data_IF_698696602669
#
_entry.id   IF_698696602669
#
_cell.length_a   1.000
_cell.length_b   1.000
_cell.length_c   1.000
_cell.angle_alpha   90.00
_cell.angle_beta   90.00
_cell.angle_gamma   90.00
#
_symmetry.space_group_name_H-M   'P 1'
#
loop_
_entity.id
_entity.type
_entity.pdbx_description
1 polymer ?
#
# COMPACT_ATOMS: atom_id res chain seq x y z
N UNK A 1 -22.02 40.00 -49.92
CA UNK A 1 -21.79 38.96 -48.59
C UNK A 1 -20.82 37.48 -49.20
N UNK A 2 -19.70 37.93 -48.60
CA UNK A 2 -17.93 36.94 -48.75
C UNK A 2 -18.37 36.13 -47.63
N UNK A 3 -18.74 34.44 -47.41
CA UNK A 3 -17.90 34.01 -46.54
C UNK A 3 -16.79 33.41 -46.32
N UNK A 4 -15.89 33.53 -45.89
CA UNK A 4 -14.43 33.16 -45.23
C UNK A 4 -14.27 32.15 -44.65
N UNK A 5 -14.01 30.78 -45.12
CA UNK A 5 -13.54 29.17 -44.45
C UNK A 5 -12.33 29.72 -43.99
N UNK A 6 -11.94 29.66 -42.50
CA UNK A 6 -11.06 29.24 -41.79
C UNK A 6 -10.81 27.73 -41.85
N UNK A 7 -9.65 27.23 -42.62
CA UNK A 7 -8.78 26.20 -43.08
C UNK A 7 -7.67 26.12 -41.62
N UNK A 8 -8.32 25.40 -40.62
CA UNK A 8 -7.31 24.84 -39.46
C UNK A 8 -6.78 23.88 -39.83
N UNK A 9 -5.82 24.09 -40.46
CA UNK A 9 -4.08 23.54 -40.67
C UNK A 9 -3.70 22.07 -39.44
N UNK A 10 -4.15 21.11 -39.37
CA UNK A 10 -3.25 20.53 -37.84
C UNK A 10 -2.71 20.17 -38.59
N UNK A 11 -0.99 20.31 -37.96
CA UNK A 11 -0.15 20.06 -38.01
C UNK A 11 0.49 18.99 -37.55
N UNK A 12 0.76 17.58 -38.25
CA UNK A 12 1.09 16.43 -37.09
C UNK A 12 2.77 16.34 -37.52
N UNK A 13 3.38 16.60 -36.39
CA UNK A 13 4.35 16.00 -36.20
C UNK A 13 4.62 14.82 -36.05
N UNK A 14 4.73 14.01 -37.11
CA UNK A 14 5.24 12.62 -36.57
C UNK A 14 6.83 12.87 -36.55
N UNK A 15 6.98 12.35 -35.11
CA UNK A 15 8.51 12.31 -34.62
C UNK A 15 9.00 11.04 -34.90
N UNK A 16 9.51 10.65 -36.00
CA UNK A 16 10.41 9.53 -36.29
C UNK A 16 11.26 9.20 -35.53
N UNK A 17 11.15 8.19 -34.14
CA UNK A 17 11.83 7.90 -33.59
C UNK A 17 13.25 6.70 -34.15
N UNK A 18 13.86 7.01 -34.15
CA UNK A 18 15.14 6.14 -34.86
C UNK A 18 15.85 5.86 -33.48
N UNK A 19 15.40 3.79 -33.95
CA UNK A 19 16.09 3.50 -33.00
C UNK A 19 16.88 3.25 -32.42
N UNK A 20 17.97 4.20 -31.47
CA UNK A 20 18.73 3.84 -30.85
C UNK A 20 18.49 3.42 -29.53
N UNK A 21 19.20 1.98 -29.41
CA UNK A 21 19.43 0.99 -27.89
C UNK A 21 19.86 2.08 -26.87
N UNK A 22 19.52 3.49 -26.35
CA UNK A 22 19.61 4.06 -25.59
C UNK A 22 19.57 4.20 -24.20
N UNK A 23 19.52 3.66 -23.18
CA UNK A 23 19.55 3.40 -21.78
C UNK A 23 19.01 5.19 -21.55
N UNK A 24 17.73 5.07 -20.69
CA UNK A 24 17.23 6.30 -20.33
C UNK A 24 18.01 6.02 -19.06
N UNK A 25 18.20 7.52 -18.71
CA UNK A 25 19.03 8.26 -17.56
C UNK A 25 17.97 8.75 -16.39
N UNK A 26 18.26 8.73 -15.00
CA UNK A 26 17.02 9.09 -14.06
C UNK A 26 16.23 10.26 -14.24
N UNK A 27 17.09 10.92 -14.71
CA UNK A 27 16.64 12.58 -15.43
C UNK A 27 15.41 12.34 -16.13
N UNK A 28 15.90 11.94 -17.16
CA UNK A 28 14.98 11.48 -18.47
C UNK A 28 13.61 10.69 -17.80
N UNK A 29 13.38 9.44 -17.30
CA UNK A 29 12.87 8.92 -16.23
C UNK A 29 11.51 9.91 -15.71
N UNK A 30 12.25 10.71 -14.58
CA UNK A 30 11.67 11.62 -14.06
C UNK A 30 10.77 12.83 -14.79
N UNK A 31 10.99 12.72 -16.07
CA UNK A 31 10.44 13.86 -16.88
C UNK A 31 9.54 13.75 -17.94
N UNK A 32 8.85 11.95 -17.59
CA UNK A 32 8.33 10.99 -18.89
C UNK A 32 7.18 11.92 -18.72
N UNK A 33 6.41 12.12 -20.07
CA UNK A 33 4.62 12.11 -19.92
C UNK A 33 4.08 11.42 -19.52
N UNK A 34 2.92 12.04 -19.08
CA UNK A 34 1.49 10.65 -18.44
C UNK A 34 1.64 9.73 -19.22
N UNK A 35 2.28 9.67 -20.71
CA UNK A 35 1.72 8.46 -21.45
C UNK A 35 2.47 7.55 -21.52
N UNK A 36 3.38 7.42 -21.09
CA UNK A 36 4.81 6.71 -21.67
C UNK A 36 5.12 5.61 -20.38
N UNK A 37 4.76 4.25 -21.06
CA UNK A 37 5.03 3.44 -19.91
C UNK A 37 6.76 2.86 -20.09
N UNK A 38 7.12 2.70 -19.11
CA UNK A 38 8.35 1.73 -18.79
C UNK A 38 7.93 0.52 -18.90
N UNK A 39 9.09 -0.64 -19.49
CA UNK A 39 8.54 -1.76 -19.86
C UNK A 39 9.83 -2.46 -19.69
N UNK A 40 9.44 -3.88 -19.04
CA UNK A 40 10.74 -4.43 -18.61
C UNK A 40 10.77 -5.78 -19.26
N UNK A 41 11.52 -6.24 -19.71
CA UNK A 41 11.64 -7.73 -19.96
C UNK A 41 12.82 -8.55 -19.59
N UNK A 42 12.06 -9.53 -19.02
CA UNK A 42 13.33 -10.14 -17.68
C UNK A 42 14.10 -11.14 -18.33
N UNK A 43 15.33 -11.86 -18.43
CA UNK A 43 15.70 -12.80 -18.87
C UNK A 43 16.96 -12.14 -19.85
N UNK A 44 17.76 -13.58 -20.75
CA UNK A 44 18.56 -13.21 -21.44
C UNK A 44 18.16 -13.60 -22.86
N UNK A 45 17.00 -13.72 -23.03
CA UNK A 45 16.25 -14.32 -24.68
C UNK A 45 15.96 -12.69 -25.07
N UNK A 46 15.45 -12.84 -26.12
CA UNK A 46 15.05 -11.78 -27.38
C UNK A 46 14.39 -11.02 -26.67
N UNK A 47 14.72 -10.14 -26.66
CA UNK A 47 13.96 -8.30 -25.75
C UNK A 47 12.77 -8.18 -26.75
N UNK A 48 11.63 -8.47 -26.27
CA UNK A 48 10.64 -7.69 -27.06
C UNK A 48 10.47 -6.26 -27.42
N UNK A 49 10.06 -5.95 -28.41
CA UNK A 49 10.00 -4.37 -28.56
C UNK A 49 9.40 -3.54 -28.17
N UNK A 50 10.21 -2.30 -27.99
CA UNK A 50 9.39 -1.32 -26.95
C UNK A 50 10.14 -1.97 -25.11
N UNK A 51 10.64 -2.70 -24.84
CA UNK A 51 10.95 -3.38 -23.50
C UNK A 51 12.73 -2.74 -23.00
N UNK A 52 12.70 -2.61 -21.96
CA UNK A 52 14.25 -2.77 -21.71
C UNK A 52 14.82 -4.25 -20.95
N UNK A 53 15.55 -4.87 -21.40
CA UNK A 53 16.07 -6.06 -20.92
C UNK A 53 16.78 -5.95 -19.43
N UNK A 54 16.13 -7.04 -18.47
CA UNK A 54 16.69 -6.68 -17.11
C UNK A 54 17.22 -8.12 -16.76
N UNK A 55 18.18 -8.08 -16.63
CA UNK A 55 19.47 -9.65 -16.22
C UNK A 55 19.98 -9.44 -15.14
N UNK A 56 20.46 -11.01 -14.35
CA UNK A 56 20.61 -11.21 -13.08
C UNK A 56 21.42 -10.11 -12.84
N UNK A 57 22.80 -9.51 -13.49
CA UNK A 57 23.36 -8.45 -13.14
C UNK A 57 23.07 -6.93 -12.90
N UNK A 58 21.63 -7.14 -13.53
CA UNK A 58 20.90 -5.52 -13.77
C UNK A 58 20.81 -5.25 -12.39
N UNK A 59 21.87 -4.36 -11.23
CA UNK A 59 21.67 -3.87 -9.90
C UNK A 59 21.16 -2.78 -10.17
N UNK A 60 20.31 -2.09 -9.30
CA UNK A 60 19.74 -0.58 -8.84
C UNK A 60 20.69 -0.17 -8.56
N UNK A 61 20.38 0.99 -9.98
CA UNK A 61 21.66 2.57 -8.98
C UNK A 61 20.52 3.67 -9.60
N UNK A 62 21.07 4.87 -8.80
CA UNK A 62 20.38 6.21 -9.00
C UNK A 62 20.87 6.33 -10.77
N UNK A 63 21.77 6.17 -11.87
CA UNK A 63 22.06 6.39 -12.71
C UNK A 63 21.62 5.45 -13.91
N UNK A 64 21.38 4.13 -13.64
CA UNK A 64 20.40 3.48 -14.35
C UNK A 64 19.12 3.30 -14.29
N UNK A 65 18.52 3.79 -12.76
CA UNK A 65 17.29 4.22 -12.53
C UNK A 65 16.27 3.11 -12.53
N UNK A 66 16.63 1.62 -12.74
CA UNK A 66 16.27 0.25 -12.68
C UNK A 66 16.86 -0.58 -12.15
N UNK A 67 16.36 -1.84 -11.76
CA UNK A 67 17.01 -2.75 -11.06
C UNK A 67 17.10 -3.87 -9.98
N UNK A 68 17.33 -4.97 -9.94
CA UNK A 68 16.92 -5.34 -8.60
C UNK A 68 18.17 -5.05 -7.61
N UNK A 69 17.43 -5.03 -6.39
CA UNK A 69 18.39 -4.05 -5.10
C UNK A 69 20.07 -4.85 -4.75
N UNK A 70 20.97 -4.26 -4.25
CA UNK A 70 21.71 -4.82 -4.08
C UNK A 70 21.51 -6.81 -3.14
N UNK A 71 22.15 -7.41 -3.44
CA UNK A 71 22.24 -8.69 -2.81
C UNK A 71 21.30 -9.84 -3.13
N UNK A 72 20.20 -9.01 -3.91
CA UNK A 72 19.16 -10.07 -4.78
C UNK A 72 19.91 -11.44 -5.37
N UNK A 73 19.61 -12.63 -4.93
CA UNK A 73 19.87 -13.88 -5.54
C UNK A 73 19.42 -14.36 -6.27
N UNK A 74 18.92 -13.80 -7.49
CA UNK A 74 18.54 -14.09 -8.65
C UNK A 74 19.12 -14.60 -10.13
N UNK A 75 18.61 -15.83 -10.29
CA UNK A 75 18.68 -16.59 -11.80
C UNK A 75 17.94 -16.32 -12.84
N UNK A 76 18.69 -15.33 -13.89
CA UNK A 76 17.66 -14.99 -15.48
C UNK A 76 18.00 -16.54 -16.15
N UNK A 77 16.95 -17.10 -16.64
CA UNK A 77 16.96 -17.99 -17.64
C UNK A 77 15.81 -17.76 -19.23
N UNK A 78 16.64 -18.52 -19.97
CA UNK A 78 16.23 -18.32 -21.39
C UNK A 78 15.46 -19.96 -22.13
N UNK A 79 13.98 -20.19 -22.22
CA UNK A 79 13.70 -21.21 -21.86
C UNK A 79 13.33 -21.27 -23.51
N UNK A 80 13.50 -20.35 -24.56
CA UNK A 80 13.54 -20.31 -26.01
C UNK A 80 11.97 -20.22 -26.07
N UNK A 81 11.38 -19.88 -27.61
CA UNK A 81 10.16 -19.74 -27.76
C UNK A 81 9.76 -18.63 -28.86
N UNK A 82 8.29 -17.95 -29.22
CA UNK A 82 8.83 -17.02 -29.99
C UNK A 82 7.99 -16.11 -29.36
N UNK A 83 7.25 -16.14 -28.38
CA UNK A 83 6.58 -14.38 -27.83
C UNK A 83 7.84 -14.53 -26.42
N UNK A 84 8.32 -13.32 -27.00
CA UNK A 84 9.73 -12.80 -26.13
C UNK A 84 9.56 -12.66 -24.45
N UNK A 85 7.96 -12.14 -23.97
CA UNK A 85 7.39 -12.20 -23.12
C UNK A 85 7.38 -13.09 -22.32
N UNK A 86 7.72 -14.39 -22.70
CA UNK A 86 7.23 -15.95 -22.31
C UNK A 86 8.24 -16.84 -22.15
N UNK A 87 9.16 -16.69 -23.05
CA UNK A 87 10.34 -17.68 -23.62
C UNK A 87 11.38 -17.52 -22.68
N UNK A 88 11.41 -16.35 -21.37
CA UNK A 88 12.85 -16.16 -20.87
C UNK A 88 11.63 -15.97 -19.34
N UNK A 89 12.84 -15.45 -18.31
CA UNK A 89 12.16 -15.05 -16.90
C UNK A 89 13.47 -14.92 -16.12
N UNK A 90 13.21 -14.16 -15.14
CA UNK A 90 13.92 -13.99 -13.80
C UNK A 90 13.25 -14.77 -12.40
N UNK A 91 14.06 -15.66 -11.86
CA UNK A 91 13.25 -16.47 -10.61
C UNK A 91 14.36 -16.56 -9.28
N UNK A 92 13.67 -17.43 -8.09
CA UNK A 92 14.75 -16.83 -7.15
C UNK A 92 14.22 -18.42 -6.21
N UNK A 93 15.16 -18.56 -5.26
CA UNK A 93 14.46 -19.83 -4.09
C UNK A 93 14.36 -18.91 -2.81
N UNK A 94 14.84 -17.48 -2.86
CA UNK A 94 14.79 -16.45 -1.90
C UNK A 94 13.86 -15.37 -2.61
N UNK A 95 13.37 -14.56 -1.11
CA UNK A 95 12.72 -13.56 -1.66
C UNK A 95 13.61 -12.12 -2.70
N UNK A 96 13.47 -11.44 -3.00
CA UNK A 96 14.10 -10.52 -4.23
C UNK A 96 13.21 -9.15 -4.16
N UNK A 97 14.02 -8.32 -4.94
CA UNK A 97 13.67 -6.59 -4.67
C UNK A 97 13.83 -6.07 -6.13
N UNK A 98 12.89 -5.96 -6.92
CA UNK A 98 13.18 -4.69 -8.07
C UNK A 98 13.13 -3.06 -7.68
N UNK A 99 13.71 -2.40 -8.11
CA UNK A 99 13.20 -1.14 -7.90
C UNK A 99 13.12 -0.25 -9.25
N UNK A 100 12.58 0.64 -9.52
CA UNK A 100 12.47 1.52 -10.71
C UNK A 100 12.53 2.93 -10.08
N UNK A 101 13.05 3.84 -10.39
CA UNK A 101 12.90 5.76 -10.14
C UNK A 101 11.95 6.10 -10.53
N UNK A 102 10.74 6.43 -9.70
CA UNK A 102 9.83 7.19 -10.56
C UNK A 102 9.17 8.42 -9.61
N UNK A 103 8.83 9.50 -9.96
CA UNK A 103 8.63 10.50 -8.87
C UNK A 103 6.88 10.39 -8.76
N UNK A 104 6.93 10.85 -7.38
CA UNK A 104 5.87 10.78 -6.94
C UNK A 104 4.47 10.66 -7.70
N UNK A 105 3.82 9.43 -7.08
CA UNK A 105 2.28 9.61 -8.00
C UNK A 105 1.55 8.34 -8.04
N UNK A 106 0.46 8.21 -8.70
CA UNK A 106 0.18 6.93 -8.57
C UNK A 106 0.17 6.18 -9.91
N UNK A 107 0.69 4.64 -9.92
CA UNK A 107 1.10 4.16 -11.20
C UNK A 107 0.13 3.14 -11.26
N UNK A 108 -0.10 2.61 -12.39
CA UNK A 108 -0.77 0.83 -12.85
C UNK A 108 0.38 0.39 -13.28
N UNK A 109 0.94 -1.24 -12.40
CA UNK A 109 1.58 -1.84 -12.52
C UNK A 109 1.34 -3.50 -12.71
N UNK A 110 1.71 -3.30 -14.01
CA UNK A 110 1.57 -4.50 -14.74
C UNK A 110 2.26 -6.23 -14.92
N UNK A 111 2.44 -7.13 -14.03
CA UNK A 111 3.26 -8.29 -14.04
C UNK A 111 2.61 -9.29 -15.16
N UNK A 112 4.23 -9.85 -15.73
CA UNK A 112 3.71 -11.15 -16.38
C UNK A 112 4.33 -12.39 -15.76
N UNK A 113 3.49 -13.55 -15.36
CA UNK A 113 4.58 -14.30 -14.11
C UNK A 113 3.94 -15.35 -15.47
N UNK A 114 5.00 -16.80 -14.98
CA UNK A 114 5.22 -18.38 -15.27
C UNK A 114 6.66 -18.62 -15.67
N UNK A 115 6.57 -20.05 -16.20
CA UNK A 115 7.57 -20.60 -16.48
C UNK A 115 7.06 -21.65 -17.36
N UNK A 116 8.00 -21.74 -18.66
CA UNK A 116 7.91 -22.85 -19.53
C UNK A 116 8.07 -23.70 -18.98
N UNK A 117 8.65 -24.69 -17.77
CA UNK A 117 9.49 -25.81 -17.37
C UNK A 117 8.97 -26.06 -16.02
N UNK A 118 8.73 -25.26 -15.31
CA UNK A 118 8.15 -25.65 -14.19
C UNK A 118 6.92 -24.24 -13.63
N UNK A 119 6.21 -25.05 -12.21
CA UNK A 119 5.39 -24.23 -11.44
C UNK A 119 5.93 -23.02 -10.86
N UNK A 120 5.36 -21.73 -10.40
CA UNK A 120 5.96 -21.27 -10.20
C UNK A 120 4.92 -20.09 -9.33
N UNK A 121 5.12 -19.69 -7.75
CA UNK A 121 4.14 -19.17 -6.86
C UNK A 121 5.00 -18.10 -6.36
N UNK A 122 4.50 -16.31 -6.59
CA UNK A 122 4.82 -15.51 -6.52
C UNK A 122 4.20 -14.85 -5.69
N UNK A 123 3.75 -14.41 -4.53
CA UNK A 123 3.14 -13.30 -3.89
C UNK A 123 4.49 -11.32 -3.62
N UNK A 124 3.37 -10.61 -4.28
CA UNK A 124 4.20 -9.42 -4.53
C UNK A 124 3.49 -8.54 -3.61
N UNK A 125 4.67 -7.37 -3.09
CA UNK A 125 4.66 -6.57 -2.30
C UNK A 125 4.97 -5.15 -2.55
N UNK A 126 4.80 -4.44 -2.43
CA UNK A 126 5.59 -2.65 -2.67
C UNK A 126 5.56 -1.90 -1.56
N UNK A 127 6.85 -1.60 -1.71
CA UNK A 127 7.20 -0.25 -0.92
C UNK A 127 7.57 -0.95 0.46
N UNK A 128 7.13 -0.42 1.65
CA UNK A 128 7.23 -1.40 2.97
C UNK A 128 6.48 -2.24 2.65
N UNK A 129 6.59 -3.26 2.43
CA UNK A 129 5.52 -4.53 2.57
C UNK A 129 4.35 -4.49 2.20
N UNK A 130 3.83 -3.42 1.41
CA UNK A 130 2.38 -3.30 1.22
C UNK A 130 1.79 -4.58 -0.07
N UNK A 131 0.95 -5.06 0.60
CA UNK A 131 0.45 -6.64 0.14
C UNK A 131 -0.59 -6.28 -1.32
N UNK A 132 0.38 -6.53 -3.08
CA UNK A 132 -0.12 -6.16 -3.72
C UNK A 132 -1.04 -7.36 -4.11
N UNK A 133 -0.39 -8.58 -4.77
CA UNK A 133 -1.04 -9.76 -5.20
C UNK A 133 -0.48 -10.72 -4.08
N UNK A 134 -1.45 -11.64 -3.95
CA UNK A 134 -0.90 -12.58 -3.31
C UNK A 134 -1.52 -14.48 -4.13
N UNK A 135 -0.09 -14.78 -3.50
CA UNK A 135 0.38 -16.55 -4.16
C UNK A 135 -0.45 -16.11 -5.79
N UNK A 136 0.01 -15.74 -7.17
CA UNK A 136 -0.10 -15.81 -7.96
C UNK A 136 0.47 -17.18 -8.46
N UNK A 137 -0.11 -17.98 -8.72
CA UNK A 137 0.09 -19.72 -8.91
C UNK A 137 0.28 -19.79 -10.85
N UNK A 138 1.25 -20.47 -10.71
CA UNK A 138 1.27 -20.77 -12.38
C UNK A 138 1.82 -22.32 -12.52
N UNK A 139 0.99 -23.16 -13.27
CA UNK A 139 1.56 -24.37 -13.67
C UNK A 139 2.87 -24.05 -15.07
N UNK A 140 3.95 -25.38 -15.16
CA UNK A 140 4.75 -25.64 -15.95
C UNK A 140 3.89 -24.89 -17.30
N UNK A 141 4.38 -24.42 -18.25
CA UNK A 141 3.80 -24.00 -19.48
C UNK A 141 2.70 -22.74 -19.63
N UNK A 142 2.58 -22.43 -18.26
CA UNK A 142 1.36 -21.85 -18.29
C UNK A 142 1.74 -19.91 -17.17
N UNK A 143 1.14 -19.14 -18.17
CA UNK A 143 1.45 -17.82 -18.05
C UNK A 143 0.11 -17.25 -17.61
N UNK A 144 0.27 -15.94 -16.80
CA UNK A 144 -0.79 -15.06 -16.16
C UNK A 144 -0.17 -13.71 -16.19
N UNK A 145 -1.10 -12.95 -16.58
CA UNK A 145 -0.55 -11.56 -15.65
C UNK A 145 -1.80 -10.81 -14.78
N UNK A 146 -1.22 -10.13 -14.04
CA UNK A 146 -1.66 -9.23 -13.03
C UNK A 146 -1.20 -7.77 -12.87
N UNK A 147 -2.72 -7.18 -12.48
CA UNK A 147 -2.32 -5.75 -12.52
C UNK A 147 -2.34 -5.44 -10.99
N UNK A 148 -2.31 -3.92 -10.29
CA UNK A 148 -2.44 -3.44 -9.47
C UNK A 148 -2.22 -1.97 -9.37
N UNK A 149 -2.70 -0.70 -8.87
CA UNK A 149 -2.36 0.31 -8.62
C UNK A 149 -1.72 0.85 -7.34
N UNK A 150 -0.62 1.30 -7.69
CA UNK A 150 0.77 1.75 -6.74
C UNK A 150 0.66 3.35 -6.15
N UNK A 151 1.01 3.79 -4.85
CA UNK A 151 1.11 5.09 -4.69
C UNK A 151 2.61 5.38 -4.41
N UNK A 152 3.22 5.98 -5.18
CA UNK A 152 4.47 6.30 -4.57
C UNK A 152 4.66 8.01 -4.32
N UNK A 153 5.63 8.04 -2.79
CA UNK A 153 5.08 9.22 -2.30
C UNK A 153 6.38 9.81 -1.84
N UNK A 154 6.59 10.95 -1.59
CA UNK A 154 7.86 12.10 -1.44
C UNK A 154 7.22 12.76 -0.27
N UNK A 155 8.24 13.10 0.56
CA UNK A 155 8.12 14.43 1.86
C UNK A 155 7.73 15.47 1.44
N UNK A 156 8.01 16.03 0.04
CA UNK A 156 7.63 17.38 -0.21
C UNK A 156 6.02 17.68 -0.35
N UNK A 157 5.64 18.88 0.92
CA UNK A 157 4.34 19.26 0.33
C UNK A 157 4.13 20.64 -0.99
N UNK A 158 3.12 20.03 -1.80
CA UNK A 158 3.29 21.07 -2.69
C UNK A 158 2.74 22.22 -2.50
N UNK A 159 2.34 22.60 -1.45
CA UNK A 159 2.23 24.28 -1.19
C UNK A 159 2.70 24.99 -0.27
N UNK A 160 4.22 23.86 0.06
CA UNK A 160 6.04 24.49 0.14
C UNK A 160 6.04 23.80 1.50
N UNK A 161 7.00 23.11 1.66
CA UNK A 161 7.63 22.64 3.08
C UNK A 161 7.53 20.98 2.75
N UNK A 162 8.27 19.98 3.60
CA UNK A 162 8.00 18.98 3.52
C UNK A 162 7.19 18.26 4.97
N UNK A 163 6.87 16.96 5.27
CA UNK A 163 6.83 16.35 6.15
C UNK A 163 7.85 16.60 7.13
N UNK A 164 7.56 16.10 8.44
CA UNK A 164 8.41 16.39 9.20
C UNK A 164 8.98 14.86 9.67
N UNK A 165 9.01 13.91 8.78
CA UNK A 165 9.89 12.83 8.97
C UNK A 165 11.05 12.42 10.07
N UNK A 166 10.22 11.15 10.69
CA UNK A 166 11.58 10.80 12.10
C UNK A 166 12.47 10.10 11.61
N UNK A 167 13.81 9.79 12.25
CA UNK A 167 14.86 9.14 12.41
C UNK A 167 14.60 7.60 11.33
N UNK A 168 13.72 7.03 11.61
CA UNK A 168 13.44 6.38 11.13
C UNK A 168 12.78 5.88 10.06
N UNK A 169 12.44 6.89 9.15
CA UNK A 169 11.16 7.15 8.32
C UNK A 169 12.41 7.74 7.02
N UNK A 170 13.62 8.46 7.20
CA UNK A 170 14.86 8.64 7.10
C UNK A 170 16.01 7.53 6.90
N UNK A 171 15.50 6.22 7.61
CA UNK A 171 16.75 5.21 7.58
C UNK A 171 15.67 3.92 6.89
N UNK A 172 14.93 3.36 8.11
CA UNK A 172 14.33 1.44 7.85
C UNK A 172 13.53 2.00 7.21
N UNK A 173 12.63 3.06 6.94
CA UNK A 173 11.40 3.21 6.46
C UNK A 173 11.82 4.16 5.09
N UNK A 174 12.52 4.36 4.41
CA UNK A 174 13.15 5.59 3.32
C UNK A 174 12.25 4.50 1.87
N UNK A 175 11.68 3.30 1.82
CA UNK A 175 11.19 3.54 0.70
C UNK A 175 10.00 3.52 0.42
N UNK A 176 9.02 4.14 1.29
CA UNK A 176 8.36 4.76 1.58
C UNK A 176 7.96 5.88 1.65
N UNK A 177 9.20 6.71 1.30
CA UNK A 177 9.20 8.23 1.40
C UNK A 177 10.54 8.67 0.15
N UNK A 178 10.96 7.65 -0.68
CA UNK A 178 12.20 7.99 -1.73
C UNK A 178 11.11 8.12 -2.98
N UNK A 179 11.94 8.63 -4.33
CA UNK A 179 11.18 8.60 -5.39
C UNK A 179 11.60 7.50 -6.50
N UNK A 180 11.47 5.82 -5.53
CA UNK A 180 11.62 4.95 -6.61
C UNK A 180 10.35 4.24 -6.37
N UNK A 181 9.79 3.13 -6.82
CA UNK A 181 8.98 2.16 -6.82
C UNK A 181 9.89 0.85 -5.87
N UNK A 182 9.86 0.13 -4.99
CA UNK A 182 10.40 -0.90 -4.99
C UNK A 182 8.95 -1.93 -4.84
N UNK A 183 9.81 -2.69 -5.52
CA UNK A 183 8.82 -4.43 -5.63
C UNK A 183 9.05 -5.29 -5.08
N UNK A 184 8.95 -6.26 -4.04
CA UNK A 184 9.08 -7.20 -3.10
C UNK A 184 8.34 -8.65 -4.36
N UNK A 185 9.08 -9.59 -4.66
CA UNK A 185 8.55 -10.92 -5.48
C UNK A 185 9.45 -12.07 -3.89
N UNK A 186 8.46 -12.66 -3.40
CA UNK A 186 8.56 -13.32 -2.42
C UNK A 186 7.85 -15.41 -2.62
N UNK A 187 7.37 -15.79 -2.21
CA UNK A 187 6.90 -17.12 -1.52
C UNK A 187 8.16 -18.37 -2.64
N UNK A 188 7.35 -19.40 -2.36
CA UNK A 188 8.13 -21.07 -2.75
C UNK A 188 9.16 -20.80 -4.09
N UNK A 189 8.72 -20.05 -5.05
CA UNK A 189 9.62 -19.49 -6.20
C UNK A 189 8.95 -18.62 -6.94
N UNK A 190 9.46 -17.29 -6.42
CA UNK A 190 9.05 -16.11 -6.64
C UNK A 190 9.28 -16.19 -8.37
N UNK A 191 8.64 -15.81 -9.35
CA UNK A 191 9.89 -15.65 -10.76
C UNK A 191 8.85 -14.56 -11.37
N UNK A 192 9.11 -13.71 -12.51
CA UNK A 192 8.72 -12.44 -13.33
C UNK A 192 9.70 -12.50 -14.45
N UNK A 193 8.62 -12.28 -15.46
CA UNK A 193 9.07 -12.43 -17.43
C UNK A 193 8.70 -11.15 -17.77
N UNK A 194 7.96 -10.42 -17.00
CA UNK A 194 8.16 -9.23 -17.86
C UNK A 194 7.24 -7.60 -16.72
N UNK A 195 7.35 -6.68 -16.72
CA UNK A 195 6.88 -5.41 -15.70
C UNK A 195 6.64 -4.59 -17.16
N UNK A 196 5.15 -3.76 -16.78
CA UNK A 196 4.92 -2.77 -17.37
C UNK A 196 4.30 -1.89 -16.72
N UNK A 197 5.19 -0.21 -16.71
CA UNK A 197 4.48 0.54 -15.25
C UNK A 197 4.13 1.70 -15.83
N UNK A 198 2.49 2.38 -15.87
CA UNK A 198 2.34 3.08 -16.47
C UNK A 198 2.00 4.37 -15.52
N UNK A 199 2.13 5.45 -15.27
CA UNK A 199 1.56 6.34 -14.62
C UNK A 199 0.27 6.88 -14.64
N UNK A 200 -0.87 6.82 -13.87
CA UNK A 200 -2.04 7.26 -13.84
C UNK A 200 -3.17 8.05 -13.25
N UNK A 201 -4.01 8.80 -13.54
CA UNK A 201 -4.52 9.26 -12.93
C UNK A 201 -5.85 8.50 -12.34
N UNK A 202 -5.74 7.95 -10.90
CA UNK A 202 -6.70 7.28 -10.18
C UNK A 202 -7.05 8.03 -9.02
N UNK A 203 -8.65 7.95 -8.79
CA UNK A 203 -8.62 7.86 -7.27
C UNK A 203 -7.99 7.48 -6.07
N UNK A 204 -7.72 8.29 -4.99
CA UNK A 204 -6.72 8.13 -3.84
C UNK A 204 -7.55 7.12 -3.00
N UNK A 205 -7.22 6.72 -2.07
CA UNK A 205 -7.60 6.61 -0.99
C UNK A 205 -6.37 6.99 0.26
N UNK A 206 -6.41 7.76 1.09
CA UNK A 206 -5.69 8.08 1.96
C UNK A 206 -5.98 7.63 2.95
N UNK A 207 -4.86 7.22 4.02
CA UNK A 207 -5.11 7.07 5.39
C UNK A 207 -4.09 7.84 6.27
N UNK A 208 -4.64 7.99 7.30
CA UNK A 208 -3.77 9.01 8.10
C UNK A 208 -4.14 8.04 9.67
N UNK A 209 -3.04 7.52 10.16
CA UNK A 209 -3.44 6.69 11.65
C UNK A 209 -1.67 6.64 12.11
N UNK A 210 -2.01 5.50 13.46
CA UNK A 210 -0.96 5.08 14.15
C UNK A 210 -0.23 4.31 13.67
N UNK A 211 0.40 3.53 14.39
CA UNK A 211 1.51 1.92 14.04
C UNK A 211 0.38 0.42 13.91
N UNK A 212 -1.14 1.15 14.40
CA UNK A 212 -2.34 -0.25 13.35
C UNK A 212 -2.90 0.00 12.03
N UNK A 213 -2.17 1.23 11.36
CA UNK A 213 -2.57 1.89 10.48
C UNK A 213 -1.14 1.96 9.09
N UNK A 214 -0.24 2.47 9.83
CA UNK A 214 1.03 2.17 9.09
C UNK A 214 1.98 1.50 8.32
N UNK A 215 2.20 1.91 6.88
CA UNK A 215 3.13 0.67 6.94
C UNK A 215 4.86 0.19 7.39
N UNK A 216 4.23 -0.90 8.50
CA UNK A 216 5.65 -1.50 9.07
C UNK A 216 6.76 -2.40 8.63
N UNK A 217 7.82 -1.75 8.48
CA UNK A 217 8.88 -1.92 7.74
C UNK A 217 9.70 -3.55 8.10
N UNK A 218 9.00 -3.60 8.90
CA UNK A 218 10.13 -4.82 9.96
C UNK A 218 9.07 -6.47 10.32
N UNK A 219 9.40 -7.58 10.02
CA UNK A 219 8.66 -8.73 10.34
C UNK A 219 9.27 -8.57 11.72
N UNK A 220 7.94 -9.11 12.83
CA UNK A 220 6.78 -9.57 12.39
C UNK A 220 5.62 -8.76 12.72
N UNK A 221 5.96 -7.12 12.91
CA UNK A 221 4.71 -6.26 13.13
C UNK A 221 4.12 -6.20 11.59
N UNK A 222 2.79 -5.84 11.26
CA UNK A 222 2.20 -5.34 10.25
C UNK A 222 1.11 -4.08 10.97
N UNK A 223 -0.19 -3.95 9.75
CA UNK A 223 -0.81 -3.33 9.66
C UNK A 223 -1.93 -3.45 9.00
N UNK A 224 -3.27 -3.16 9.74
CA UNK A 224 -4.08 -3.64 8.54
C UNK A 224 -4.13 -2.31 7.19
N UNK A 225 -3.67 -1.37 7.57
CA UNK A 225 -3.08 -0.47 6.55
C UNK A 225 -2.17 -1.20 4.77
N UNK A 226 -1.53 -1.58 5.56
CA UNK A 226 -0.47 -2.75 4.92
C UNK A 226 -0.90 -3.80 4.01
N UNK A 227 -1.87 -3.94 4.38
CA UNK A 227 -2.91 -5.84 3.74
C UNK A 227 -4.25 -4.87 2.98
N UNK A 228 -4.62 -3.40 3.23
CA UNK A 228 -5.54 -3.72 3.05
C UNK A 228 -5.43 -3.44 1.36
N UNK A 229 -4.61 -2.96 0.43
CA UNK A 229 -4.54 -2.38 -0.94
C UNK A 229 -4.49 -4.19 -1.85
N UNK A 230 -4.40 -5.53 -1.41
CA UNK A 230 -4.76 -6.68 -1.55
C UNK A 230 -6.20 -7.05 -2.03
N UNK A 231 -6.84 -6.20 -1.42
CA UNK A 231 -8.16 -6.02 -1.81
C UNK A 231 -9.39 -5.25 -2.60
N UNK A 232 -8.13 -4.48 -3.53
CA UNK A 232 -8.30 -3.56 -4.64
C UNK A 232 -8.11 -4.16 -5.81
N UNK A 233 -8.73 -3.74 -6.88
CA UNK A 233 -8.56 -3.85 -8.03
C UNK A 233 -8.16 -3.01 -9.00
N UNK A 234 -7.02 -3.15 -9.85
CA UNK A 234 -6.82 -1.45 -10.64
C UNK A 234 -7.64 -0.45 -10.46
N UNK A 235 -7.01 0.66 -10.28
CA UNK A 235 -8.00 1.84 -10.94
C UNK A 235 -8.20 2.58 -9.58
N UNK A 236 -7.69 2.76 -8.22
CA UNK A 236 -7.36 3.26 -7.29
C UNK A 236 -6.65 3.22 -6.50
N UNK A 237 -5.55 4.06 -5.72
CA UNK A 237 -4.42 4.26 -5.47
C UNK A 237 -4.77 3.58 -4.09
N UNK A 238 -3.85 3.61 -2.51
CA UNK A 238 -4.08 3.42 -1.40
C UNK A 238 -2.63 3.91 -1.22
N UNK A 239 -2.61 5.16 -0.26
CA UNK A 239 -1.35 6.39 0.09
C UNK A 239 -1.56 6.35 1.66
N UNK A 240 -0.27 5.57 1.91
CA UNK A 240 -0.59 4.97 3.60
C UNK A 240 0.35 6.54 4.27
N UNK A 241 -0.13 7.74 4.32
CA UNK A 241 0.22 8.48 5.42
C UNK A 241 0.88 8.14 6.88
N UNK A 242 0.07 6.96 7.29
CA UNK A 242 -0.04 6.84 8.57
C UNK A 242 1.49 6.58 8.86
N UNK A 243 1.80 6.59 10.32
CA UNK A 243 3.08 6.33 11.16
C UNK A 243 3.12 6.34 12.40
N UNK A 244 3.86 5.01 12.69
CA UNK A 244 4.05 4.79 14.26
C UNK A 244 4.73 5.77 15.37
N UNK A 245 3.94 5.27 16.30
CA UNK A 245 3.60 6.43 17.65
C UNK A 245 2.96 7.88 17.59
N UNK A 246 2.21 8.04 16.26
CA UNK A 246 1.38 9.39 15.97
C UNK A 246 -0.11 9.61 16.45
N UNK A 247 0.03 10.44 17.05
CA UNK A 247 -1.45 11.29 17.54
C UNK A 247 -2.03 12.01 16.64
N UNK A 248 -3.04 12.36 16.53
CA UNK A 248 -3.92 13.34 15.69
C UNK A 248 -3.36 14.81 15.49
N UNK A 249 -2.39 14.96 17.08
CA UNK A 249 -2.08 16.33 17.55
C UNK A 249 -0.34 16.20 16.57
N UNK A 250 0.35 15.01 16.92
CA UNK A 250 1.53 14.75 16.38
C UNK A 250 1.51 15.26 14.68
N UNK A 251 0.84 13.84 14.25
CA UNK A 251 0.69 13.87 13.05
C UNK A 251 0.36 15.44 12.32
N UNK A 252 -0.41 16.63 13.01
CA UNK A 252 -0.82 17.87 12.66
C UNK A 252 0.52 18.30 12.62
N UNK A 253 1.69 18.68 13.46
CA UNK A 253 2.61 18.89 14.17
C UNK A 253 3.64 18.06 12.86
N UNK A 254 3.73 16.91 12.52
CA UNK A 254 4.52 16.27 11.56
C UNK A 254 4.27 17.36 9.92
N UNK A 255 2.57 17.92 9.77
CA UNK A 255 2.44 18.12 8.74
C UNK A 255 2.02 17.33 7.86
N UNK A 256 1.54 15.87 8.09
CA UNK A 256 1.07 14.87 7.51
C UNK A 256 -0.07 15.02 6.92
N UNK A 257 -1.21 15.77 7.43
CA UNK A 257 -2.19 15.96 7.06
C UNK A 257 -2.38 17.39 6.08
N UNK A 258 -1.21 18.21 6.16
CA UNK A 258 -0.95 19.26 5.24
C UNK A 258 -0.63 18.31 3.66
N UNK A 259 0.34 17.58 3.64
CA UNK A 259 1.27 16.94 2.67
C UNK A 259 -0.65 15.57 1.81
N UNK A 260 -1.45 15.06 2.62
CA UNK A 260 -2.85 14.37 1.83
C UNK A 260 -3.32 15.60 1.87
N UNK A 261 -3.42 17.00 1.84
CA UNK A 261 -4.21 18.17 1.58
C UNK A 261 -3.97 18.32 0.05
N UNK A 262 -2.66 18.58 0.47
CA UNK A 262 -1.91 19.08 -1.24
C UNK A 262 -1.79 17.97 -2.16
N UNK A 263 -2.28 16.80 -2.12
CA UNK A 263 -2.29 16.07 -3.03
C UNK A 263 -3.75 15.45 -3.25
N UNK A 264 -4.64 15.73 -2.29
CA UNK A 264 -6.43 15.34 -2.48
C UNK A 264 -6.79 16.14 -3.33
N UNK A 265 -7.90 15.41 -4.17
CA UNK A 265 -8.55 15.89 -5.35
C UNK A 265 -9.71 15.52 -4.88
N UNK A 266 -11.40 16.40 -5.41
CA UNK A 266 -12.68 15.98 -5.47
C UNK A 266 -12.82 14.20 -6.13
N UNK A 267 -13.67 13.80 -4.83
CA UNK A 267 -13.97 12.69 -4.76
C UNK A 267 -12.93 11.87 -3.95
N UNK A 268 -11.79 12.17 -3.41
CA UNK A 268 -10.66 10.98 -3.10
C UNK A 268 -11.62 10.57 -1.56
N UNK A 269 -10.17 9.82 -0.87
CA UNK A 269 -11.05 9.53 0.13
C UNK A 269 -9.50 9.56 1.14
N UNK A 270 -9.98 10.06 2.56
CA UNK A 270 -9.18 10.00 3.33
C UNK A 270 -10.13 9.09 5.08
N UNK A 271 -9.19 8.31 4.97
CA UNK A 271 -9.79 7.03 6.18
C UNK A 271 -8.73 8.15 7.34
N UNK A 272 -9.56 8.12 8.84
CA UNK A 272 -8.67 8.32 9.96
C UNK A 272 -9.07 7.84 10.85
N UNK A 273 -7.98 7.11 11.53
CA UNK A 273 -7.73 6.33 12.67
C UNK A 273 -6.70 6.32 13.60
N UNK A 274 -7.00 7.02 14.85
CA UNK A 274 -6.24 7.64 15.59
C UNK A 274 -6.80 7.04 16.99
N UNK A 275 -6.31 7.05 18.36
CA UNK A 275 -6.50 6.73 19.55
C UNK A 275 -5.56 6.31 20.57
N UNK A 276 -4.38 5.27 19.94
CA UNK A 276 -3.76 4.65 20.83
C UNK A 276 -2.29 5.57 21.65
N UNK A 277 -2.20 6.66 20.95
CA UNK A 277 -0.97 7.64 21.00
C UNK A 277 -2.35 8.96 21.74
N UNK A 278 -3.04 9.50 21.13
CA UNK A 278 -4.08 10.52 21.89
C UNK A 278 -4.33 9.91 23.31
N UNK A 279 -4.59 9.06 23.75
CA UNK A 279 -4.74 8.58 24.90
C UNK A 279 -4.27 8.93 25.94
N UNK A 280 -2.87 8.61 25.73
CA UNK A 280 -1.45 9.19 26.20
C UNK A 280 -1.20 10.37 26.83
N UNK A 281 -1.70 11.40 26.16
CA UNK A 281 -1.52 12.66 26.13
C UNK A 281 -2.07 13.14 27.39
N UNK A 282 -1.04 14.35 27.63
CA UNK A 282 -1.74 14.40 29.12
C UNK A 282 -1.75 16.15 29.21
N UNK A 283 -2.40 16.49 30.08
CA UNK A 283 -2.31 18.26 30.01
C UNK A 283 -3.76 18.52 30.37
N UNK A 284 -3.90 19.59 31.20
CA UNK A 284 -5.18 20.55 31.60
C UNK A 284 -5.93 20.99 29.84
N UNK A 285 -7.37 20.09 29.75
CA UNK A 285 -8.11 20.32 29.15
C UNK A 285 -7.76 18.91 27.86
N UNK A 286 -6.80 18.55 28.00
CA UNK A 286 -6.60 17.13 27.13
C UNK A 286 -7.61 16.14 27.37
N UNK A 287 -8.07 15.39 26.69
CA UNK A 287 -8.73 14.78 26.55
C UNK A 287 -10.02 13.95 25.30
N UNK A 288 -10.42 12.81 25.29
CA UNK A 288 -10.91 11.89 24.18
C UNK A 288 -12.15 13.15 23.66
N UNK A 289 -13.17 14.19 24.55
CA UNK A 289 -14.48 14.36 24.21
C UNK A 289 -13.68 16.10 23.98
N UNK A 290 -12.65 16.81 24.15
CA UNK A 290 -12.19 17.85 24.06
C UNK A 290 -11.09 18.12 22.89
N UNK A 291 -9.82 17.94 23.26
CA UNK A 291 -8.34 18.28 21.84
C UNK A 291 -8.75 17.00 21.28
N UNK A 292 -9.04 15.92 21.41
CA UNK A 292 -9.29 15.00 20.39
C UNK A 292 -10.59 15.07 19.59
N UNK A 293 -11.29 15.17 20.36
CA UNK A 293 -12.56 15.08 19.42
C UNK A 293 -12.20 16.65 18.43
N UNK A 294 -11.78 17.59 18.62
CA UNK A 294 -11.70 18.90 18.03
C UNK A 294 -10.51 18.77 17.36
N UNK A 295 -9.78 17.85 17.33
CA UNK A 295 -8.72 17.59 15.87
C UNK A 295 -9.81 16.46 15.11
N UNK A 296 -10.23 15.80 15.33
CA UNK A 296 -11.04 14.71 14.78
C UNK A 296 -11.86 15.47 13.67
N UNK A 297 -12.62 16.77 14.17
CA UNK A 297 -13.30 17.44 13.43
C UNK A 297 -12.65 18.31 12.31
N UNK A 298 -11.51 19.25 13.12
CA UNK A 298 -10.26 19.77 11.84
C UNK A 298 -10.00 18.91 10.77
N UNK A 299 -9.48 17.42 11.33
CA UNK A 299 -9.27 16.67 9.70
C UNK A 299 -10.75 16.62 9.10
N UNK A 300 -11.76 15.93 9.45
CA UNK A 300 -13.14 16.02 8.59
C UNK A 300 -13.62 17.05 7.41
N UNK A 301 -13.12 18.02 8.59
CA UNK A 301 -13.29 19.86 8.29
C UNK A 301 -12.66 20.18 6.65
N UNK A 302 -10.90 20.05 7.03
CA UNK A 302 -10.01 20.16 5.89
C UNK A 302 -10.09 19.34 4.73
N UNK A 303 -10.26 17.95 5.29
CA UNK A 303 -11.12 16.73 3.97
C UNK A 303 -12.01 17.65 2.99
N UNK A 304 -12.78 17.57 3.51
CA UNK A 304 -14.27 18.09 2.72
C UNK A 304 -13.52 19.63 2.26
N UNK A 305 -13.22 20.49 2.82
CA UNK A 305 -12.68 21.86 2.07
C UNK A 305 -12.05 21.19 0.25
N UNK A 306 -11.29 20.42 0.02
CA UNK A 306 -10.68 19.94 -0.94
C UNK A 306 -11.38 19.09 -1.82
N UNK A 307 -12.56 18.64 -1.47
CA UNK A 307 -13.71 18.22 -2.09
C UNK A 307 -13.48 16.43 -1.56
N UNK A 308 -12.35 15.75 -1.01
CA UNK A 308 -12.36 14.42 -0.06
C UNK A 308 -13.96 14.05 0.54
N UNK A 309 -13.55 12.89 0.17
CA UNK A 309 -14.41 11.89 1.56
C UNK A 309 -14.14 11.48 2.42
N UNK A 310 -14.16 12.21 3.86
CA UNK A 310 -13.63 11.99 4.80
C UNK A 310 -14.44 10.40 5.72
N UNK A 311 -13.77 9.53 6.38
CA UNK A 311 -14.36 8.51 7.16
C UNK A 311 -13.85 8.00 8.48
N UNK A 312 -14.52 8.79 9.29
CA UNK A 312 -13.60 8.13 10.60
C UNK A 312 -13.16 6.59 11.55
N UNK A 313 -12.59 5.91 11.54
CA UNK A 313 -12.51 4.92 11.87
C UNK A 313 -12.21 4.87 13.48
N UNK A 314 -12.89 4.11 14.27
CA UNK A 314 -12.55 3.87 15.81
C UNK A 314 -11.11 2.99 15.70
N UNK A 315 -10.14 3.49 16.86
CA UNK A 315 -9.57 2.82 17.48
C UNK A 315 -9.42 1.10 17.23
N UNK A 316 -8.67 0.18 16.88
CA UNK A 316 -8.49 -0.84 16.76
C UNK A 316 -7.88 -0.99 18.45
N UNK A 317 -8.99 -2.63 18.62
CA UNK A 317 -8.74 -3.23 20.23
C UNK A 317 -7.19 -3.29 20.57
N UNK A 318 -6.98 -3.44 21.92
CA UNK A 318 -6.05 -4.32 22.38
C UNK A 318 -6.45 -5.60 22.72
N UNK A 319 -5.40 -6.67 22.54
CA UNK A 319 -5.36 -7.64 23.39
C UNK A 319 -5.50 -8.03 24.33
N UNK A 320 -6.65 -7.47 25.07
CA UNK A 320 -7.12 -7.34 26.74
C UNK A 320 -8.38 -7.87 26.76
N UNK A 321 -7.89 -9.06 27.55
CA UNK A 321 -9.41 -10.05 27.72
C UNK A 321 -9.71 -10.26 29.64
N UNK A 322 -10.87 -10.20 29.74
CA UNK A 322 -11.05 -10.10 31.05
C UNK A 322 -10.79 -12.22 31.23
N UNK A 323 -11.61 -11.76 32.49
CA UNK A 323 -11.26 -13.79 33.15
C UNK A 323 -12.55 -14.19 32.71
N UNK A 324 -13.26 -13.68 32.08
CA UNK A 324 -14.27 -14.52 31.53
C UNK A 324 -13.93 -15.06 29.52
N UNK A 325 -13.09 -14.16 29.02
CA UNK A 325 -12.45 -14.61 27.85
C UNK A 325 -13.40 -13.06 26.91
N UNK A 326 -13.43 -12.01 27.58
CA UNK A 326 -14.45 -11.14 26.87
C UNK A 326 -13.15 -9.81 26.51
N UNK A 327 -13.53 -9.42 25.79
CA UNK A 327 -12.13 -7.89 25.39
C UNK A 327 -12.76 -6.88 26.48
N UNK A 328 -11.86 -6.10 26.70
CA UNK A 328 -11.93 -5.03 27.76
C UNK A 328 -11.50 -3.89 27.04
N UNK A 329 -12.49 -2.80 26.96
CA UNK A 329 -12.31 -1.63 26.09
C UNK A 329 -10.73 -0.90 27.04
N UNK A 330 -9.57 -0.91 26.26
CA UNK A 330 -8.62 -0.47 27.01
C UNK A 330 -8.03 1.39 26.49
N UNK A 331 -8.88 1.51 25.37
CA UNK A 331 -9.26 3.08 25.06
C UNK A 331 -10.32 4.04 26.14
N UNK A 332 -10.66 3.27 26.71
CA UNK A 332 -11.70 4.45 27.54
C UNK A 332 -12.66 5.67 26.83
N UNK A 333 -12.65 6.15 26.70
CA UNK A 333 -13.48 7.43 26.16
C UNK A 333 -13.16 7.65 24.71
N UNK A 334 -12.36 7.35 24.07
CA UNK A 334 -11.66 7.59 22.52
C UNK A 334 -12.59 7.15 21.57
N UNK A 335 -12.98 5.87 21.81
CA UNK A 335 -13.76 5.24 20.74
C UNK A 335 -15.08 5.70 20.68
N UNK A 336 -15.52 6.08 21.89
CA UNK A 336 -17.23 6.52 22.02
C UNK A 336 -16.98 7.85 21.44
N UNK A 337 -15.81 8.82 21.78
CA UNK A 337 -15.51 10.40 20.51
C UNK A 337 -15.67 10.27 19.53
N UNK A 338 -14.95 9.40 18.39
CA UNK A 338 -15.05 8.72 17.10
C UNK A 338 -16.29 8.29 16.48
N UNK A 339 -17.02 7.55 17.81
CA UNK A 339 -18.71 7.74 16.95
C UNK A 339 -19.44 8.62 17.17
N UNK A 340 -19.23 9.63 18.42
CA UNK A 340 -19.84 10.92 18.40
C UNK A 340 -19.68 11.52 17.33
N UNK A 341 -17.91 12.37 16.87
CA UNK A 341 -18.18 12.79 16.12
C UNK A 341 -18.79 12.20 14.33
N UNK A 342 -18.14 11.27 14.24
CA UNK A 342 -19.03 10.85 12.94
C UNK A 342 -20.34 11.10 12.75
N UNK A 343 -21.71 10.87 13.73
CA UNK A 343 -22.51 11.25 14.13
C UNK A 343 -23.05 13.24 13.64
N UNK A 344 -22.35 13.45 14.44
CA UNK A 344 -22.48 15.06 14.80
C UNK A 344 -21.95 15.77 12.98
N UNK A 345 -20.60 15.20 12.53
CA UNK A 345 -20.14 15.61 11.30
C UNK A 345 -21.03 14.93 9.95
N UNK A 346 -21.59 14.47 10.07
CA UNK A 346 -22.17 13.04 9.22
C UNK A 346 -21.46 12.62 8.19
N UNK A 347 -20.46 12.02 8.69
CA UNK A 347 -18.97 10.92 7.89
C UNK A 347 -19.42 9.76 8.39
N UNK A 348 -18.85 8.72 7.19
CA UNK A 348 -19.20 7.48 7.38
C UNK A 348 -18.41 7.09 8.60
N UNK A 349 -19.07 6.00 9.11
CA UNK A 349 -18.22 5.46 10.48
C UNK A 349 -17.44 4.20 10.32
N UNK A 350 -16.30 3.91 10.17
CA UNK A 350 -15.89 2.30 10.37
C UNK A 350 -16.20 1.57 11.82
N UNK A 351 -16.51 0.92 12.79
CA UNK A 351 -16.53 1.01 14.08
C UNK A 351 -15.38 -0.16 14.27
N UNK A 352 -14.39 -0.14 14.30
CA UNK A 352 -13.11 -1.57 14.13
C UNK A 352 -12.78 -1.71 15.22
N UNK A 353 -13.35 -0.78 16.51
CA UNK A 353 -13.57 -1.02 17.55
C UNK A 353 -13.92 -2.04 18.21
N UNK A 354 -15.17 -2.26 17.56
CA UNK A 354 -16.83 -3.45 17.65
C UNK A 354 -16.09 -4.47 16.87
N UNK A 355 -15.96 -4.58 15.97
CA UNK A 355 -15.20 -5.37 14.65
C UNK A 355 -13.79 -6.25 15.55
N UNK A 356 -12.88 -5.32 15.91
CA UNK A 356 -11.75 -5.80 16.23
C UNK A 356 -12.03 -6.66 17.58
N UNK A 357 -13.10 -6.16 18.87
CA UNK A 357 -13.32 -7.13 19.63
C UNK A 357 -13.98 -8.50 19.28
N UNK A 358 -15.36 -8.51 18.33
CA UNK A 358 -15.90 -9.68 18.17
C UNK A 358 -14.65 -10.78 17.57
N UNK A 359 -13.77 -9.94 16.45
CA UNK A 359 -12.48 -11.21 15.99
C UNK A 359 -11.94 -11.42 17.17
N UNK A 360 -11.04 -10.52 17.99
CA UNK A 360 -10.14 -11.42 18.99
C UNK A 360 -11.13 -12.42 20.22
N UNK A 361 -12.30 -11.68 20.04
CA UNK A 361 -13.27 -13.04 21.29
C UNK A 361 -13.40 -14.28 20.45
N UNK A 362 -13.71 -14.28 19.03
CA UNK A 362 -13.88 -15.16 18.57
C UNK A 362 -12.50 -16.46 18.15
N UNK A 363 -11.22 -16.03 18.39
CA UNK A 363 -9.75 -16.00 18.68
C UNK A 363 -9.30 -17.28 20.09
N UNK A 364 -10.60 -16.46 20.91
CA UNK A 364 -10.07 -16.30 22.33
C UNK A 364 -8.70 -15.98 22.76
N UNK A 365 -8.61 -15.75 24.25
CA UNK A 365 -7.63 -15.14 24.96
C UNK A 365 -6.21 -16.09 24.32
N UNK A 366 -6.31 -17.33 24.08
CA UNK A 366 -4.67 -18.22 23.78
C UNK A 366 -4.26 -17.99 22.39
N UNK A 367 -5.29 -18.12 21.28
CA UNK A 367 -5.41 -18.55 19.98
C UNK A 367 -5.00 -16.67 19.68
N UNK A 368 -5.08 -16.05 20.00
CA UNK A 368 -5.80 -14.57 19.39
C UNK A 368 -3.96 -14.22 19.87
N UNK A 369 -3.03 -14.73 20.51
CA UNK A 369 -1.87 -14.57 20.71
C UNK A 369 -1.05 -15.20 18.91
N UNK A 370 -1.19 -15.69 18.28
CA UNK A 370 -0.68 -16.14 16.96
C UNK A 370 -1.69 -15.04 15.71
N UNK A 371 -2.09 -13.87 16.39
CA UNK A 371 -2.26 -12.70 15.16
C UNK A 371 -1.87 -11.29 15.49
N UNK A 372 -1.12 -11.30 16.56
CA UNK A 372 -0.13 -10.36 17.37
C UNK A 372 1.80 -10.51 16.98
N UNK A 373 2.07 -10.01 17.18
CA UNK A 373 3.52 -9.61 17.28
C UNK A 373 4.12 -10.24 18.38
N UNK A 374 5.24 -11.39 18.77
CA UNK A 374 5.37 -11.74 19.69
C UNK A 374 5.88 -11.15 20.91
N UNK A 375 5.02 -11.27 22.09
CA UNK A 375 4.94 -10.73 23.23
C UNK A 375 4.01 -9.37 23.21
N UNK A 376 3.35 -8.99 22.48
CA UNK A 376 2.85 -7.79 22.09
C UNK A 376 0.92 -8.13 22.25
N UNK A 377 0.47 -6.94 23.11
CA UNK A 377 -1.13 -7.13 22.73
C UNK A 377 -1.81 -5.83 22.11
N UNK A 378 -0.99 -4.96 21.09
CA UNK A 378 -1.47 -4.27 20.34
C UNK A 378 -0.67 -3.62 19.02
N UNK A 379 0.05 -4.81 19.05
CA UNK A 379 0.41 -4.95 17.04
C UNK A 379 0.35 -6.23 17.01
N UNK A 380 -0.50 -6.08 15.41
CA UNK A 380 -0.25 -7.61 14.66
C UNK A 380 0.50 -7.77 13.84
N UNK A 381 0.80 -8.86 13.66
CA UNK A 381 1.62 -9.40 12.06
C UNK A 381 0.90 -9.60 11.15
N UNK A 382 1.60 -10.23 10.23
CA UNK A 382 0.77 -10.46 8.67
C UNK A 382 -0.78 -11.04 9.30
N UNK A 383 -1.40 -11.99 9.69
CA UNK A 383 -2.40 -12.78 9.28
C UNK A 383 -3.05 -11.70 10.16
N UNK A 384 -3.37 -11.44 11.33
CA UNK A 384 -4.23 -10.26 12.34
C UNK A 384 -4.24 -9.05 11.85
N UNK A 385 -3.31 -8.83 10.96
CA UNK A 385 -3.51 -7.30 9.89
C UNK A 385 -4.30 -7.44 8.94
N UNK A 386 -4.42 -8.61 8.22
CA UNK A 386 -4.92 -9.10 7.41
C UNK A 386 -6.16 -9.39 7.38
N UNK A 387 -7.07 -10.02 8.48
CA UNK A 387 -8.49 -10.00 8.88
C UNK A 387 -9.00 -9.04 9.56
N UNK A 388 -8.05 -7.41 10.12
CA UNK A 388 -8.58 -6.71 10.62
C UNK A 388 -9.01 -5.69 8.82
N UNK A 389 -8.10 -5.96 7.95
CA UNK A 389 -7.94 -5.41 6.65
C UNK A 389 -9.74 -5.82 5.98
N UNK A 390 -10.02 -7.26 6.53
CA UNK A 390 -10.92 -7.68 5.85
C UNK A 390 -12.67 -7.09 7.21
N UNK A 391 -12.31 -6.78 8.06
CA UNK A 391 -12.89 -5.97 8.86
C UNK A 391 -13.18 -4.99 8.15
N UNK A 392 -12.18 -3.66 7.24
CA UNK A 392 -12.61 -2.96 6.75
C UNK A 392 -13.01 -2.80 5.43
N UNK A 393 -12.78 -3.94 5.05
CA UNK A 393 -13.44 -4.25 3.39
C UNK A 393 -15.10 -3.96 3.82
N UNK A 394 -15.41 -5.04 4.65
CA UNK A 394 -16.82 -5.64 4.72
C UNK A 394 -17.61 -4.20 5.66
N UNK A 395 -16.86 -3.35 5.95
CA UNK A 395 -17.61 -2.11 7.03
C UNK A 395 -17.86 -1.21 5.06
N UNK A 396 -16.65 -0.98 4.68
CA UNK A 396 -16.72 -0.18 2.91
C UNK A 396 -18.56 -0.55 2.58
N UNK A 397 -17.89 -1.79 2.45
CA UNK A 397 -19.54 -2.45 1.84
C UNK A 397 -20.54 -2.00 2.58
N UNK A 398 -20.46 -1.90 3.54
CA UNK A 398 -21.93 -2.04 4.90
C UNK A 398 -22.53 -0.39 4.83
N UNK A 399 -21.46 0.17 4.75
CA UNK A 399 -21.52 1.86 4.38
C UNK A 399 -21.53 2.24 3.19
N UNK A 400 -21.96 1.52 2.46
CA UNK A 400 -22.13 1.37 0.61
C UNK A 400 -21.22 2.95 0.47
N UNK A 401 -19.88 2.90 0.39
CA UNK A 401 -18.97 3.56 0.11
C UNK A 401 -18.85 3.49 -1.16
N UNK A 402 -18.16 4.30 -2.31
CA UNK A 402 -18.00 4.70 -3.42
C UNK A 402 -16.78 3.59 -3.83
N UNK A 403 -15.95 3.19 -2.82
CA UNK A 403 -14.77 2.57 -2.86
C UNK A 403 -15.47 1.00 -3.14
N UNK A 404 -16.53 0.78 -2.86
CA UNK A 404 -16.74 -0.82 -3.33
C UNK A 404 -16.70 -1.47 -4.66
N UNK A 405 -17.17 -0.43 -5.01
CA UNK A 405 -16.79 -0.80 -6.66
C UNK A 405 -15.23 -1.40 -7.13
N UNK A 406 -14.18 -0.72 -6.24
CA UNK A 406 -13.10 -0.78 -6.77
C UNK A 406 -12.37 -2.17 -5.77
N UNK A 407 -13.06 -3.07 -5.63
CA UNK A 407 -13.22 -4.26 -4.70
C UNK A 407 -13.14 -5.10 -5.74
N UNK A 408 -12.16 -6.18 -4.83
CA UNK A 408 -11.87 -7.71 -5.76
C UNK A 408 -13.05 -8.51 -5.37
N UNK A 409 -13.75 -8.61 -6.85
CA UNK A 409 -15.44 -9.37 -6.48
C UNK A 409 -15.21 -10.53 -6.13
N UNK A 410 -14.23 -11.56 -5.90
CA UNK A 410 -13.70 -13.20 -5.94
C UNK A 410 -13.13 -13.25 -4.14
N UNK A 411 -13.47 -12.37 -3.52
CA UNK A 411 -12.79 -11.71 -2.03
C UNK A 411 -14.27 -12.10 -1.26
N UNK A 412 -14.32 -13.29 -0.83
CA UNK A 412 -15.07 -14.38 0.36
C UNK A 412 -15.89 -12.87 1.04
N UNK A 413 -17.23 -12.87 1.41
CA UNK A 413 -17.73 -12.10 2.36
C UNK A 413 -16.78 -12.66 4.05
N UNK A 414 -16.74 -12.00 5.21
CA UNK A 414 -15.69 -11.69 5.82
C UNK A 414 -16.96 -11.56 6.98
N UNK A 415 -16.69 -12.62 8.24
CA UNK A 415 -17.84 -12.83 9.48
C UNK A 415 -16.70 -12.15 10.70
N UNK A 416 -16.13 -11.32 11.29
CA UNK A 416 -15.16 -11.55 12.64
C UNK A 416 -15.47 -12.66 13.57
N UNK A 417 -16.73 -12.82 13.74
CA UNK A 417 -16.94 -13.43 14.57
C UNK A 417 -16.89 -15.01 13.77
N UNK A 418 -16.67 -15.60 12.73
CA UNK A 418 -15.75 -16.68 12.25
C UNK A 418 -14.98 -16.73 11.56
N UNK A 419 -13.32 -15.84 11.71
CA UNK A 419 -12.38 -15.84 11.08
C UNK A 419 -11.54 -16.99 10.48
N UNK A 420 -10.89 -16.60 9.82
CA UNK A 420 -10.32 -18.31 8.62
C UNK A 420 -9.32 -18.53 9.70
N UNK A 421 -9.13 -19.76 9.83
CA UNK A 421 -7.93 -20.66 10.99
C UNK A 421 -6.61 -19.82 10.20
N UNK A 422 -5.72 -19.68 11.07
CA UNK A 422 -4.44 -19.31 11.17
C UNK A 422 -3.75 -19.70 10.34
N UNK A 423 -3.45 -21.08 10.27
CA UNK A 423 -2.84 -22.40 9.19
C UNK A 423 -3.34 -22.52 7.99
N UNK A 424 -4.52 -22.01 7.44
CA UNK A 424 -4.40 -21.20 5.68
C UNK A 424 -4.10 -19.92 5.39
N UNK A 425 -3.41 -19.57 6.36
CA UNK A 425 -2.97 -17.97 5.94
C UNK A 425 -1.30 -18.32 4.98
N UNK A 426 -1.51 -18.21 4.08
CA UNK A 426 -0.13 -18.48 3.05
C UNK A 426 0.90 -17.13 2.59
N UNK A 427 0.20 -15.95 3.42
CA UNK A 427 1.70 -14.63 2.76
C UNK A 427 2.78 -15.31 3.53
N UNK A 428 3.72 -15.07 2.60
CA UNK A 428 4.91 -15.23 3.31
C UNK A 428 5.46 -14.08 3.84
N UNK A 429 6.53 -14.04 4.76
CA UNK A 429 6.91 -12.92 5.64
C UNK A 429 8.05 -12.45 4.50
N UNK A 430 8.42 -11.27 5.05
CA UNK A 430 9.45 -10.73 4.25
C UNK A 430 10.74 -10.58 5.03
N UNK A 431 12.05 -10.98 4.22
CA UNK A 431 13.49 -11.09 4.99
C UNK A 431 13.25 -10.31 6.13
N UNK A 432 13.16 -8.99 6.11
CA UNK A 432 13.63 -8.06 7.06
C UNK A 432 12.82 -8.48 8.63
N UNK A 433 13.72 -8.78 9.26
CA UNK A 433 13.16 -8.91 10.81
C UNK A 433 13.36 -8.21 11.79
N UNK A 434 12.65 -7.83 13.15
CA UNK A 434 12.87 -6.82 14.05
C UNK A 434 12.37 -7.64 15.68
N UNK A 435 12.93 -7.61 16.42
CA UNK A 435 12.31 -7.69 17.90
C UNK A 435 12.08 -6.58 18.77
N UNK A 436 12.04 -5.63 18.13
CA UNK A 436 11.71 -4.16 18.45
C UNK A 436 10.93 -3.84 18.55
N UNK A 437 9.55 -3.48 19.28
CA UNK A 437 8.37 -3.22 19.36
C UNK A 437 8.19 -1.43 18.67
N UNK A 438 7.27 -1.33 17.96
CA UNK A 438 6.70 -0.20 16.89
C UNK A 438 6.48 1.02 17.87
N UNK A 439 7.07 1.87 18.17
CA UNK A 439 6.24 3.15 19.04
C UNK A 439 5.02 3.28 19.06
N UNK A 440 4.56 3.44 20.36
CA UNK A 440 2.88 3.83 20.34
C UNK A 440 2.07 2.12 21.20
N UNK A 441 2.96 1.43 21.37
CA UNK A 441 2.37 0.06 22.07
C UNK A 441 2.52 0.34 23.77
#
# INVERSE_FOLDING_TARGET
MKQIALLVVVLSLSVVAESLGGRLSAEELSSLPYSQSLNFDFGPGKVAPGYTQVLQTTTYSKELGYGFEPGADVTCVDRGGRDALRSDLCTSDQPFFFSVALPEGNYEVTITFGDQSAETVTTVKAELRRLMLEEVRTAAGKFTTRSFTVNVRTPQISSGGEVKLKDREKTSELWAWDEKLTLEFNNERPSISAIEIVKVTAPTLFLLGDSTVCDQPLEPYNSWGQMLTRFFRPGIAIANHAESGESLRSSLSARRLDKVLSLMKPGDYLFIQYGHNDEKEKGEGVGAYTTYKASLKHFVEEARKCGGIPVLITPVQRRTFDAQGKITNSHGDYPAAVRQVAKEENVPLIDLHAMSGVLYEAWGPEASKRSFAPNDGTHHNNYGSYELARCIIEAIKANKLGLAKYLITSTAPFDPAHPDPVDSFNVPASPQVTAVKPPGS
#
